data_IF_062777367381
#
_entry.id   IF_062777367381
#
_cell.length_a   1.000
_cell.length_b   1.000
_cell.length_c   1.000
_cell.angle_alpha   90.00
_cell.angle_beta   90.00
_cell.angle_gamma   90.00
#
_symmetry.space_group_name_H-M   'P 1'
#
loop_
_entity.id
_entity.type
_entity.pdbx_description
1 polymer ?
#
# COMPACT_ATOMS: atom_id res chain seq x y z
N UNK A 1 -17.70 -27.14 -0.95
CA UNK A 1 -18.20 -26.01 -0.01
C UNK A 1 -19.23 -25.06 -0.23
N UNK A 2 -19.96 -25.48 -0.16
CA UNK A 2 -21.00 -24.78 -0.31
C UNK A 2 -20.68 -22.78 0.55
N UNK A 3 -21.11 -22.02 -0.63
CA UNK A 3 -20.94 -20.75 -0.42
C UNK A 3 -22.47 -20.13 0.14
N UNK A 4 -22.24 -20.12 1.13
CA UNK A 4 -23.34 -19.57 2.33
C UNK A 4 -23.48 -17.80 1.53
N UNK A 5 -24.08 -17.46 0.55
CA UNK A 5 -24.24 -15.72 0.45
C UNK A 5 -25.37 -15.41 1.00
N UNK A 6 -25.85 -14.54 1.84
CA UNK A 6 -26.56 -13.76 2.32
C UNK A 6 -26.58 -13.14 1.25
N UNK A 7 -28.58 -12.86 1.21
CA UNK A 7 -29.07 -11.78 -0.04
C UNK A 7 -29.81 -11.41 0.93
N UNK A 8 -29.08 -9.59 0.83
CA UNK A 8 -29.80 -8.64 2.18
C UNK A 8 -31.18 -7.80 0.88
N UNK A 9 -32.03 -8.27 2.20
CA UNK A 9 -33.44 -7.32 0.69
C UNK A 9 -33.42 -5.83 0.55
N UNK A 10 -32.65 -5.54 1.70
CA UNK A 10 -32.75 -4.23 1.87
C UNK A 10 -31.34 -3.48 2.16
N UNK A 11 -30.92 -2.47 1.61
CA UNK A 11 -29.47 -1.45 1.50
C UNK A 11 -29.47 -1.22 3.29
N UNK A 12 -28.48 -1.03 3.72
CA UNK A 12 -27.78 -0.76 5.07
C UNK A 12 -28.50 0.74 4.88
N UNK A 13 -28.36 1.84 3.84
CA UNK A 13 -29.37 2.87 4.58
C UNK A 13 -30.38 2.88 4.35
N UNK A 14 -31.24 1.82 4.38
CA UNK A 14 -33.13 2.02 4.50
C UNK A 14 -33.63 1.73 5.91
N UNK A 15 -32.26 1.03 6.52
CA UNK A 15 -32.89 0.44 7.73
C UNK A 15 -32.87 1.96 9.42
N UNK A 16 -33.91 1.83 9.68
CA UNK A 16 -34.10 3.04 11.03
C UNK A 16 -34.24 4.63 10.12
N UNK A 17 -34.64 4.48 8.83
CA UNK A 17 -35.66 5.33 8.57
C UNK A 17 -36.95 5.84 9.69
N UNK A 18 -37.04 7.32 9.91
CA UNK A 18 -38.31 7.69 10.37
C UNK A 18 -39.37 7.35 10.11
N UNK A 19 -40.10 6.80 11.09
CA UNK A 19 -41.63 6.31 11.24
C UNK A 19 -41.88 7.47 10.90
N UNK A 20 -43.15 8.04 9.79
CA UNK A 20 -43.73 9.26 9.91
C UNK A 20 -45.25 8.25 10.30
N UNK A 21 -45.64 8.74 11.79
CA UNK A 21 -46.39 8.70 12.32
C UNK A 21 -47.70 9.69 12.05
N UNK A 22 -48.93 9.03 11.03
CA UNK A 22 -50.07 10.86 10.75
C UNK A 22 -50.95 10.32 11.95
N UNK A 23 -51.94 11.25 12.56
CA UNK A 23 -52.75 11.35 13.30
C UNK A 23 -54.01 10.54 12.05
N UNK A 24 -53.82 9.31 12.07
CA UNK A 24 -55.43 8.46 11.89
C UNK A 24 -56.37 8.84 12.62
N UNK A 25 -58.07 9.17 12.63
CA UNK A 25 -59.25 9.75 13.38
C UNK A 25 -59.03 8.09 14.52
N UNK A 26 -59.97 8.34 15.54
CA UNK A 26 -60.20 6.66 16.34
C UNK A 26 -60.78 6.33 15.45
N UNK A 27 -60.21 4.97 15.11
CA UNK A 27 -60.46 4.13 13.93
C UNK A 27 -59.78 2.26 14.97
N UNK A 28 -61.64 1.76 15.64
CA UNK A 28 -61.12 1.03 16.33
C UNK A 28 -60.77 -0.70 15.40
N UNK A 29 -59.49 -0.71 15.17
CA UNK A 29 -58.65 -1.86 14.57
C UNK A 29 -59.04 -3.43 15.08
N UNK A 30 -59.42 -3.42 16.42
CA UNK A 30 -60.02 -4.59 16.92
C UNK A 30 -61.16 -4.21 18.30
N UNK A 31 -61.78 -4.48 18.13
CA UNK A 31 -63.24 -5.07 19.68
C UNK A 31 -62.53 -5.97 20.30
N UNK A 32 -61.70 -6.38 21.13
CA UNK A 32 -61.55 -6.81 22.10
C UNK A 32 -62.17 -7.78 22.96
N UNK A 33 -63.16 -8.22 23.09
CA UNK A 33 -64.19 -8.06 24.34
C UNK A 33 -63.89 -9.28 25.54
N UNK A 34 -64.10 -8.35 27.10
CA UNK A 34 -63.49 -9.49 27.88
C UNK A 34 -63.99 -10.78 27.85
N UNK A 35 -63.09 -11.98 28.38
CA UNK A 35 -63.96 -12.95 28.28
C UNK A 35 -64.44 -13.07 29.93
N UNK A 36 -65.46 -13.66 29.65
CA UNK A 36 -66.59 -13.67 30.87
C UNK A 36 -65.79 -14.85 32.00
N UNK A 37 -65.32 -15.56 32.00
CA UNK A 37 -65.16 -16.56 32.79
C UNK A 37 -63.64 -16.21 33.74
N UNK A 38 -62.92 -15.41 32.60
CA UNK A 38 -62.00 -14.62 33.96
C UNK A 38 -62.04 -13.55 34.51
N UNK A 39 -63.62 -12.85 33.84
CA UNK A 39 -63.84 -12.00 34.39
C UNK A 39 -64.86 -12.06 35.80
N UNK A 40 -64.67 -13.16 35.92
CA UNK A 40 -65.45 -13.82 36.99
C UNK A 40 -64.65 -14.42 37.67
N UNK A 41 -63.11 -14.87 37.60
CA UNK A 41 -62.28 -14.63 38.36
C UNK A 41 -61.36 -13.57 38.73
N UNK A 42 -61.66 -12.89 38.29
CA UNK A 42 -60.77 -11.27 38.70
C UNK A 42 -60.36 -11.04 40.23
N UNK A 43 -59.32 -10.73 40.30
CA UNK A 43 -59.68 -10.38 41.56
C UNK A 43 -58.77 -9.43 41.67
N UNK A 44 -58.99 -7.75 42.27
CA UNK A 44 -58.05 -6.21 42.39
C UNK A 44 -57.01 -6.89 43.31
N UNK A 45 -55.78 -6.66 42.20
CA UNK A 45 -54.72 -6.44 43.53
C UNK A 45 -54.01 -5.17 43.61
N UNK A 46 -54.03 -4.83 45.08
CA UNK A 46 -53.33 -3.70 45.35
C UNK A 46 -51.79 -3.70 45.32
N UNK A 47 -51.25 -4.43 45.21
CA UNK A 47 -49.63 -4.49 44.91
C UNK A 47 -49.31 -5.17 43.72
N UNK A 48 -48.85 -5.23 42.59
CA UNK A 48 -48.26 -5.99 41.97
C UNK A 48 -46.63 -5.80 41.36
N UNK A 49 -46.00 -6.86 41.87
CA UNK A 49 -44.41 -6.98 41.75
C UNK A 49 -44.45 -7.01 40.12
N UNK A 50 -44.10 -5.92 39.28
CA UNK A 50 -43.88 -6.12 37.66
C UNK A 50 -42.47 -6.23 37.76
N UNK A 51 -41.92 -7.14 36.84
CA UNK A 51 -40.34 -6.94 36.71
C UNK A 51 -40.32 -6.35 35.20
N UNK A 52 -39.27 -5.41 35.21
CA UNK A 52 -39.00 -4.38 34.13
C UNK A 52 -37.41 -4.82 33.51
N UNK A 53 -37.23 -5.24 32.14
CA UNK A 53 -35.71 -5.70 32.00
C UNK A 53 -34.90 -4.46 31.54
N UNK A 54 -34.92 -3.54 32.48
CA UNK A 54 -33.78 -2.59 31.73
C UNK A 54 -32.00 -2.66 31.31
N UNK A 55 -32.33 -3.66 29.92
CA UNK A 55 -30.96 -4.04 29.66
C UNK A 55 -31.08 -3.26 28.08
N UNK A 56 -29.73 -2.72 27.76
CA UNK A 56 -29.48 -1.78 26.45
C UNK A 56 -29.56 -2.97 25.59
N UNK A 57 -29.91 -2.98 24.42
CA UNK A 57 -30.65 -4.06 23.28
C UNK A 57 -29.09 -3.63 22.31
N UNK A 58 -28.81 -4.74 22.06
CA UNK A 58 -27.94 -4.23 21.18
C UNK A 58 -28.01 -5.18 19.79
N UNK A 59 -27.83 -4.42 18.85
CA UNK A 59 -27.83 -5.20 17.46
C UNK A 59 -27.13 -5.67 17.34
N UNK A 60 -26.50 -6.87 16.54
CA UNK A 60 -25.46 -7.61 15.51
C UNK A 60 -25.58 -7.06 14.04
N UNK A 61 -24.34 -6.55 13.62
CA UNK A 61 -24.02 -6.05 12.86
C UNK A 61 -23.05 -6.90 11.91
N UNK A 62 -23.14 -7.26 10.68
CA UNK A 62 -22.42 -8.22 9.59
C UNK A 62 -22.35 -7.30 8.56
N UNK A 63 -21.11 -7.50 7.57
CA UNK A 63 -21.09 -6.84 7.13
C UNK A 63 -20.03 -7.74 6.07
N UNK A 64 -20.19 -8.04 4.68
CA UNK A 64 -19.39 -8.81 4.21
C UNK A 64 -19.00 -7.59 3.25
N UNK A 65 -17.31 -7.50 2.58
CA UNK A 65 -16.75 -6.94 1.72
C UNK A 65 -16.08 -7.81 0.37
N UNK A 66 -16.53 -7.58 -0.83
CA UNK A 66 -15.78 -8.47 -2.25
C UNK A 66 -13.93 -8.08 -1.94
N UNK A 67 -13.38 -8.89 -2.52
CA UNK A 67 -11.66 -8.48 -2.66
C UNK A 67 -11.91 -7.30 -3.84
N UNK A 68 -11.33 -6.79 -3.89
CA UNK A 68 -10.75 -5.88 -5.10
C UNK A 68 -9.58 -6.15 -5.72
N UNK A 69 -9.49 -6.55 -6.67
CA UNK A 69 -7.77 -6.57 -7.39
C UNK A 69 -7.55 -5.24 -8.33
N UNK A 70 -5.99 -5.03 -7.64
CA UNK A 70 -5.44 -4.16 -7.90
C UNK A 70 -4.15 -4.20 -8.44
N UNK A 71 -4.07 -4.01 -9.70
CA UNK A 71 -2.51 -3.86 -10.53
C UNK A 71 -1.56 -2.54 -10.69
N UNK A 72 -0.27 -2.37 -10.14
CA UNK A 72 0.35 -1.56 -10.08
C UNK A 72 1.28 -1.70 -11.11
N UNK A 73 0.73 -0.64 -12.00
CA UNK A 73 1.64 -0.76 -13.59
C UNK A 73 2.82 0.14 -14.00
N UNK A 74 3.58 0.13 -13.78
CA UNK A 74 4.45 1.39 -13.89
C UNK A 74 5.31 1.25 -15.66
N UNK A 75 5.69 2.26 -16.09
CA UNK A 75 6.59 1.86 -17.44
C UNK A 75 7.92 2.48 -16.97
N UNK A 76 8.68 1.74 -17.50
CA UNK A 76 10.01 1.73 -17.57
C UNK A 76 10.61 1.92 -18.90
N UNK A 77 11.31 3.35 -18.57
CA UNK A 77 12.02 3.66 -19.75
C UNK A 77 13.86 3.54 -19.83
N UNK A 78 13.66 2.23 -20.48
CA UNK A 78 14.81 2.04 -21.21
C UNK A 78 15.80 2.71 -22.03
N UNK A 79 15.30 3.59 -23.20
CA UNK A 79 15.32 4.63 -23.77
C UNK A 79 16.08 5.88 -23.72
N UNK A 80 15.95 5.91 -22.57
CA UNK A 80 16.46 7.49 -21.55
C UNK A 80 17.24 8.11 -22.09
N UNK A 81 17.22 9.36 -22.39
CA UNK A 81 18.93 10.20 -22.48
C UNK A 81 18.93 11.23 -23.46
N UNK A 82 18.08 10.87 -24.89
CA UNK A 82 17.88 11.96 -26.03
C UNK A 82 17.00 12.89 -25.85
N UNK A 83 17.21 14.42 -26.22
CA UNK A 83 16.37 15.21 -26.15
C UNK A 83 14.47 14.57 -27.19
N UNK A 84 13.90 15.01 -26.86
CA UNK A 84 12.02 14.66 -26.99
C UNK A 84 12.30 14.41 -28.49
N UNK A 85 13.44 15.61 -29.11
CA UNK A 85 13.37 15.82 -30.96
C UNK A 85 13.99 14.35 -31.55
N UNK A 86 14.68 14.31 -30.67
CA UNK A 86 15.76 13.23 -31.41
C UNK A 86 15.11 11.95 -30.92
N UNK A 87 15.30 10.98 -32.76
CA UNK A 87 15.22 9.70 -32.37
C UNK A 87 16.32 8.93 -32.31
N UNK A 88 16.17 7.87 -31.51
CA UNK A 88 17.43 7.24 -30.69
C UNK A 88 17.83 6.23 -31.88
N UNK A 89 17.05 5.96 -32.57
CA UNK A 89 16.86 4.46 -33.89
C UNK A 89 17.36 5.33 -35.17
N UNK A 90 17.72 6.83 -35.49
CA UNK A 90 18.05 7.03 -36.02
C UNK A 90 19.32 7.99 -36.20
N UNK A 91 20.39 7.15 -36.60
CA UNK A 91 21.96 7.36 -36.63
C UNK A 91 22.53 8.68 -37.07
N UNK A 92 21.55 9.10 -37.98
CA UNK A 92 22.02 10.56 -38.39
C UNK A 92 21.67 11.33 -37.80
N UNK A 93 20.69 11.11 -36.95
CA UNK A 93 19.81 12.24 -36.28
C UNK A 93 20.83 12.26 -35.10
N UNK A 94 21.25 11.28 -34.30
CA UNK A 94 22.09 10.90 -32.63
C UNK A 94 23.36 11.66 -33.32
N UNK A 95 23.89 11.10 -34.77
CA UNK A 95 25.73 11.61 -34.56
C UNK A 95 25.45 12.91 -35.41
N UNK A 96 24.27 14.26 -35.91
CA UNK A 96 24.36 15.17 -35.77
C UNK A 96 23.90 15.78 -34.42
N UNK A 97 23.44 15.15 -33.70
CA UNK A 97 23.18 15.78 -32.50
C UNK A 97 24.85 16.11 -31.69
N UNK A 98 25.25 14.83 -31.70
CA UNK A 98 26.50 15.27 -30.72
C UNK A 98 27.66 15.80 -31.70
N UNK A 99 27.81 15.97 -32.54
CA UNK A 99 28.65 16.78 -33.59
C UNK A 99 28.07 18.45 -33.08
N UNK A 100 26.87 18.40 -33.11
CA UNK A 100 26.44 19.83 -32.73
C UNK A 100 27.08 20.16 -30.99
N UNK A 101 26.92 18.87 -30.45
CA UNK A 101 26.94 19.09 -29.13
C UNK A 101 28.78 20.08 -28.77
N UNK A 102 29.52 18.72 -29.76
CA UNK A 102 31.11 18.66 -29.32
C UNK A 102 31.83 20.13 -30.09
N UNK A 103 31.16 20.73 -30.75
CA UNK A 103 31.35 22.24 -31.23
C UNK A 103 31.07 23.33 -30.34
N UNK A 104 30.38 23.25 -29.19
CA UNK A 104 29.83 23.86 -27.60
C UNK A 104 31.08 24.54 -27.57
N UNK A 105 31.76 25.97 -27.64
CA UNK A 105 32.60 26.28 -27.13
C UNK A 105 33.07 26.18 -25.66
N UNK A 106 32.01 25.55 -24.47
CA UNK A 106 32.22 24.82 -23.17
C UNK A 106 32.46 23.18 -23.52
N UNK A 107 32.81 23.01 -24.73
CA UNK A 107 32.73 21.27 -24.78
C UNK A 107 34.44 20.68 -24.29
N UNK A 108 35.07 21.80 -25.10
CA UNK A 108 36.46 20.86 -24.83
C UNK A 108 37.37 21.58 -23.50
N UNK A 109 36.53 23.12 -22.96
CA UNK A 109 36.99 23.33 -21.50
C UNK A 109 36.74 22.29 -20.85
N UNK A 110 35.57 22.14 -20.55
CA UNK A 110 34.91 21.47 -19.42
C UNK A 110 35.67 20.06 -19.60
N UNK A 111 35.89 19.31 -20.61
CA UNK A 111 36.58 17.63 -20.94
C UNK A 111 37.98 18.02 -20.50
N UNK A 112 38.58 19.07 -20.63
CA UNK A 112 40.16 19.15 -20.35
C UNK A 112 40.44 19.06 -18.68
N UNK A 113 39.43 20.09 -18.03
CA UNK A 113 39.33 20.42 -16.79
C UNK A 113 39.28 18.70 -16.19
N UNK A 114 37.85 17.80 -16.48
CA UNK A 114 38.16 16.64 -16.51
C UNK A 114 39.11 15.53 -16.56
N UNK A 115 39.76 15.66 -17.62
CA UNK A 115 40.83 15.23 -17.94
C UNK A 115 42.43 15.42 -17.09
N UNK A 116 42.37 16.41 -16.64
CA UNK A 116 43.55 17.06 -15.61
C UNK A 116 43.54 16.31 -14.41
N UNK A 117 42.30 16.02 -14.07
CA UNK A 117 41.89 15.54 -12.62
C UNK A 117 41.98 13.95 -12.86
N UNK A 118 41.38 13.60 -13.49
CA UNK A 118 41.48 11.83 -14.13
C UNK A 118 43.20 11.38 -14.12
N UNK A 119 43.91 12.30 -15.06
CA UNK A 119 45.59 11.86 -15.50
C UNK A 119 45.68 11.78 -14.23
N UNK A 120 45.95 12.85 -13.30
CA UNK A 120 46.51 12.42 -11.71
C UNK A 120 46.15 10.98 -11.28
N UNK A 121 44.95 10.53 -11.07
CA UNK A 121 44.51 9.34 -10.99
C UNK A 121 44.84 7.79 -11.34
N UNK A 122 44.82 8.23 -12.28
CA UNK A 122 45.71 7.31 -13.54
C UNK A 122 46.78 7.12 -13.17
N UNK A 123 47.56 8.63 -13.39
CA UNK A 123 48.88 7.99 -12.66
C UNK A 123 49.74 7.42 -11.36
N UNK A 124 48.40 8.14 -10.42
CA UNK A 124 48.79 7.50 -9.04
C UNK A 124 48.63 6.21 -8.89
N UNK A 125 47.65 5.66 -9.85
CA UNK A 125 46.89 4.13 -9.77
C UNK A 125 47.81 3.24 -10.00
N UNK A 126 48.81 3.56 -11.36
CA UNK A 126 49.99 3.15 -12.06
C UNK A 126 51.45 3.01 -11.38
N UNK A 127 51.60 3.85 -10.55
CA UNK A 127 52.63 4.14 -9.43
C UNK A 127 52.73 3.22 -8.55
N UNK A 128 51.96 2.50 -7.80
CA UNK A 128 51.91 1.45 -7.11
C UNK A 128 50.52 0.90 -7.08
N UNK A 129 50.42 -0.53 -7.39
CA UNK A 129 49.35 -1.58 -7.46
C UNK A 129 49.35 -1.78 -5.68
N UNK A 130 48.33 -1.28 -5.28
CA UNK A 130 47.94 -1.58 -3.65
C UNK A 130 47.52 -2.75 -3.48
N UNK A 131 46.83 -3.13 -4.45
CA UNK A 131 45.86 -4.34 -4.38
C UNK A 131 46.97 -5.69 -5.16
N UNK A 132 47.84 -5.55 -4.89
CA UNK A 132 49.21 -6.63 -5.31
C UNK A 132 49.00 -7.40 -3.69
N UNK A 133 48.36 -8.60 -3.72
CA UNK A 133 48.99 -9.77 -2.74
C UNK A 133 50.51 -10.13 -3.01
N UNK A 134 51.55 -9.94 -2.08
CA UNK A 134 52.40 -11.18 -1.90
C UNK A 134 52.67 -12.51 -1.49
N UNK A 135 53.23 -13.42 -2.14
CA UNK A 135 53.11 -14.65 -1.88
C UNK A 135 51.75 -15.55 -1.71
N UNK A 136 50.75 -14.82 -3.15
CA UNK A 136 49.36 -15.94 -3.20
C UNK A 136 50.24 -17.07 -3.39
N UNK A 137 51.14 -16.85 -4.45
CA UNK A 137 51.91 -18.76 -5.01
C UNK A 137 52.28 -19.88 -4.30
N UNK A 138 53.08 -18.76 -2.89
CA UNK A 138 53.71 -19.78 -1.63
C UNK A 138 53.08 -20.50 -0.98
N UNK A 139 53.60 -21.83 -0.87
CA UNK A 139 52.67 -22.71 0.82
C UNK A 139 53.66 -21.84 2.12
N UNK A 140 53.01 -22.02 2.46
CA UNK A 140 53.16 -21.19 4.13
C UNK A 140 54.05 -22.06 4.70
N UNK A 141 55.46 -21.68 4.49
CA UNK A 141 56.59 -22.63 5.46
C UNK A 141 57.08 -21.97 6.46
N UNK A 142 57.39 -23.22 7.69
CA UNK A 142 57.47 -22.44 9.22
C UNK A 142 58.95 -21.70 9.08
N UNK A 143 59.00 -20.57 10.13
CA UNK A 143 59.73 -19.66 10.40
C UNK A 143 61.32 -20.70 11.04
N UNK A 144 62.07 -20.47 10.05
CA UNK A 144 63.60 -21.11 10.55
C UNK A 144 63.96 -20.40 12.45
N UNK A 145 63.77 -19.41 12.78
CA UNK A 145 63.91 -18.87 13.86
C UNK A 145 62.42 -18.69 14.38
N UNK A 146 61.95 -19.12 15.66
CA UNK A 146 60.94 -18.26 16.36
C UNK A 146 60.64 -17.03 16.49
N UNK A 147 60.19 -16.56 16.31
CA UNK A 147 59.73 -14.88 16.50
C UNK A 147 59.36 -14.65 17.79
N UNK A 148 60.69 -14.60 18.45
CA UNK A 148 60.37 -13.80 19.91
C UNK A 148 60.11 -12.41 19.84
N UNK A 149 58.65 -12.57 20.38
CA UNK A 149 57.65 -11.32 20.43
C UNK A 149 58.70 -10.24 21.59
N UNK A 150 58.76 -9.15 21.35
CA UNK A 150 59.64 -8.48 22.34
C UNK A 150 58.46 -7.28 22.72
#
# INVERSE_FOLDING_TARGET
MMEIKQVFLKTRAEFGKQCIFNFYGPHMDEEIKPNPDEMTNYKVRTHCNAGVQNTKQLALHEAQTVGAETKSSGMFHFEGGWPKEINPRDEETTARFRRRIEKDEDWAPKLRNLFQQMERNILQNGALNIYQHYFDDMVPTELVKPRSLR
#
